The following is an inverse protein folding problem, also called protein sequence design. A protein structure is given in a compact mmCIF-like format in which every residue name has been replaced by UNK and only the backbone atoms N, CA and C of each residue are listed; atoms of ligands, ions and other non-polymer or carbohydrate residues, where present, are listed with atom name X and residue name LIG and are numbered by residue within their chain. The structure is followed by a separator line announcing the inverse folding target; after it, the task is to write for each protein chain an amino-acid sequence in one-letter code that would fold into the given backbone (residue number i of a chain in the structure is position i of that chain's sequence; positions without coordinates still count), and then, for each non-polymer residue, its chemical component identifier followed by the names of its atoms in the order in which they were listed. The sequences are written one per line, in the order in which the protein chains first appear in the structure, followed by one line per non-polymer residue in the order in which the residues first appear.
data_IF_657686630024
#
_entry.id   IF_657686630024
#
_cell.length_a   1.000
_cell.length_b   1.000
_cell.length_c   1.000
_cell.angle_alpha   90.00
_cell.angle_beta   90.00
_cell.angle_gamma   90.00
#
_symmetry.space_group_name_H-M   'P 1'
#
loop_
_entity.id
_entity.type
_entity.pdbx_description
1 polymer ?
#
# COMPACT_ATOMS: atom_id res chain seq x y z
N UNK A 1 17.63 32.69 59.86
CA UNK A 1 18.93 32.60 58.81
C UNK A 1 18.86 31.31 58.31
N UNK A 2 18.56 30.53 58.95
CA UNK A 2 18.25 28.71 58.88
C UNK A 2 17.12 28.51 57.83
N UNK A 3 15.82 29.39 57.96
CA UNK A 3 15.10 29.13 57.52
C UNK A 3 15.14 30.20 55.66
N UNK A 4 16.28 30.64 55.34
CA UNK A 4 16.35 31.37 54.32
C UNK A 4 17.03 30.13 53.29
N UNK A 5 18.00 29.60 53.69
CA UNK A 5 18.58 28.33 53.32
C UNK A 5 17.95 26.97 52.82
N UNK A 6 17.15 26.61 53.92
CA UNK A 6 16.16 25.37 53.68
C UNK A 6 15.13 25.61 52.32
N UNK A 7 14.95 27.27 52.13
CA UNK A 7 14.20 27.48 50.84
C UNK A 7 15.17 27.39 49.90
N UNK A 8 16.04 27.63 49.50
CA UNK A 8 17.03 27.61 48.84
C UNK A 8 16.88 26.32 48.04
N UNK A 9 17.45 25.24 49.09
CA UNK A 9 17.63 23.83 48.85
C UNK A 9 16.31 23.05 48.23
N UNK A 10 15.12 23.83 48.92
CA UNK A 10 14.06 23.09 47.45
C UNK A 10 13.62 23.74 46.85
N UNK A 11 14.22 24.84 46.75
CA UNK A 11 13.67 25.25 44.90
C UNK A 11 14.81 24.40 44.34
N UNK A 12 16.13 24.24 44.37
CA UNK A 12 17.06 23.98 43.57
C UNK A 12 16.37 22.45 43.09
N UNK A 13 16.04 21.19 44.16
CA UNK A 13 15.36 20.22 44.15
C UNK A 13 14.32 20.43 43.02
N UNK A 14 13.28 21.29 42.98
CA UNK A 14 12.71 21.40 42.59
C UNK A 14 12.85 21.63 40.70
N UNK A 15 13.68 22.49 40.39
CA UNK A 15 14.45 23.22 39.40
C UNK A 15 14.94 21.56 38.75
N UNK A 16 15.74 20.89 39.48
CA UNK A 16 16.44 19.65 38.77
C UNK A 16 15.03 18.62 38.44
N UNK A 17 13.70 18.92 39.20
CA UNK A 17 12.58 17.92 38.85
C UNK A 17 12.17 18.44 37.47
N UNK A 18 12.39 19.69 37.42
CA UNK A 18 11.33 20.56 36.43
C UNK A 18 12.73 20.16 34.91
N UNK A 19 13.96 20.30 35.04
CA UNK A 19 14.85 19.90 34.01
C UNK A 19 14.77 18.55 33.71
N UNK A 20 14.54 17.15 34.39
CA UNK A 20 14.47 15.94 34.60
C UNK A 20 13.38 15.53 33.62
N UNK A 21 11.92 16.56 33.94
CA UNK A 21 11.00 15.92 33.70
C UNK A 21 10.92 16.68 32.03
N UNK A 22 11.31 17.80 31.69
CA UNK A 22 11.55 18.13 30.25
C UNK A 22 12.29 17.22 29.40
N UNK A 23 13.45 16.90 29.78
CA UNK A 23 14.29 15.77 29.20
C UNK A 23 13.28 14.61 28.72
N UNK A 24 13.07 13.81 30.22
CA UNK A 24 11.97 12.70 29.69
C UNK A 24 10.63 13.30 29.07
N UNK A 25 9.82 14.34 28.48
CA UNK A 25 8.77 14.44 28.11
C UNK A 25 9.90 15.07 26.11
N UNK A 26 11.16 15.58 25.96
CA UNK A 26 11.53 15.51 24.56
C UNK A 26 12.09 13.91 24.23
N UNK A 27 12.48 13.33 25.08
CA UNK A 27 12.53 11.55 24.54
C UNK A 27 10.82 11.29 24.29
N UNK A 28 10.35 10.89 24.61
CA UNK A 28 8.86 10.41 24.67
C UNK A 28 8.81 11.44 23.28
N UNK A 29 8.63 12.74 22.74
CA UNK A 29 8.39 13.54 21.96
C UNK A 29 8.96 12.89 20.55
N UNK A 30 10.62 12.97 20.63
CA UNK A 30 11.43 12.11 19.61
C UNK A 30 11.09 11.09 19.89
N UNK A 31 10.68 10.06 19.99
CA UNK A 31 10.11 8.49 20.44
C UNK A 31 8.96 8.36 19.09
N UNK A 32 7.84 9.40 19.74
CA UNK A 32 6.78 9.11 18.79
C UNK A 32 6.82 10.03 17.18
N UNK A 33 7.73 11.36 16.99
CA UNK A 33 7.72 11.65 16.06
C UNK A 33 8.51 10.99 15.06
N UNK A 34 9.68 9.92 15.88
CA UNK A 34 10.39 9.05 14.54
C UNK A 34 9.48 8.13 14.61
N UNK A 35 8.17 7.62 15.26
CA UNK A 35 7.86 6.09 14.70
C UNK A 35 6.38 6.35 14.48
N UNK A 36 5.07 7.40 15.04
CA UNK A 36 4.11 7.64 14.63
C UNK A 36 4.02 8.56 13.17
N UNK A 37 4.98 9.49 13.37
CA UNK A 37 4.90 10.49 12.07
C UNK A 37 5.73 9.92 11.27
N UNK A 38 6.36 9.04 10.93
CA UNK A 38 6.79 8.26 9.87
C UNK A 38 6.27 7.60 8.50
N UNK A 39 6.08 8.54 7.63
CA UNK A 39 5.00 7.36 6.61
C UNK A 39 5.74 6.43 6.02
N UNK A 40 5.03 5.56 5.71
CA UNK A 40 5.46 4.23 5.36
C UNK A 40 4.26 3.80 3.84
N UNK A 41 4.73 3.13 2.98
CA UNK A 41 3.86 2.98 1.89
C UNK A 41 3.02 2.24 2.06
N UNK A 42 1.65 2.45 1.49
CA UNK A 42 0.75 1.25 1.55
C UNK A 42 1.31 0.41 0.74
N UNK A 43 0.99 -0.93 1.42
CA UNK A 43 1.08 -2.61 0.41
C UNK A 43 -0.20 -2.97 -0.28
N UNK A 44 0.22 -2.95 -1.62
CA UNK A 44 -0.89 -3.80 -2.44
C UNK A 44 -0.60 -5.35 -2.44
N UNK A 45 -1.74 -5.81 -2.40
CA UNK A 45 -1.79 -7.73 -2.81
C UNK A 45 -3.01 -7.70 -3.43
N UNK A 46 -3.12 -8.62 -4.48
CA UNK A 46 -4.23 -9.69 -4.99
C UNK A 46 -3.94 -10.53 -3.66
N UNK A 47 -5.24 -10.84 -3.45
CA UNK A 47 -5.83 -12.28 -2.21
C UNK A 47 -6.14 -13.03 -3.12
N UNK A 48 -6.74 -12.95 -3.82
CA UNK A 48 -7.57 -14.20 -4.92
C UNK A 48 -7.80 -13.93 -6.03
N UNK A 49 -8.54 -14.56 -7.20
CA UNK A 49 -9.06 -14.35 -8.30
C UNK A 49 -10.17 -15.66 -8.71
N UNK A 50 -11.18 -14.92 -8.89
CA UNK A 50 -12.28 -15.90 -9.17
C UNK A 50 -12.84 -16.03 -11.21
N UNK A 51 -12.24 -17.18 -11.86
CA UNK A 51 -12.31 -17.41 -13.09
C UNK A 51 -14.33 -17.11 -13.46
N UNK A 52 -14.44 -16.54 -14.15
CA UNK A 52 -15.90 -16.61 -14.73
C UNK A 52 -15.78 -17.12 -16.55
N UNK A 53 -15.17 -16.82 -17.02
CA UNK A 53 -14.99 -17.16 -18.48
C UNK A 53 -13.96 -17.42 -18.89
N UNK A 54 -12.96 -18.89 -19.28
CA UNK A 54 -11.75 -18.58 -19.94
C UNK A 54 -11.82 -19.35 -20.98
N UNK A 55 -11.19 -19.15 -22.20
CA UNK A 55 -11.20 -19.10 -23.32
C UNK A 55 -9.48 -19.44 -24.05
N UNK A 56 -9.01 -20.37 -24.40
CA UNK A 56 -7.80 -20.82 -24.87
C UNK A 56 -7.74 -20.83 -26.23
N UNK A 57 -6.77 -20.62 -27.04
CA UNK A 57 -6.50 -21.47 -28.35
C UNK A 57 -5.29 -21.93 -28.28
N UNK A 58 -4.84 -23.20 -28.55
CA UNK A 58 -3.59 -23.78 -28.53
C UNK A 58 -3.04 -24.10 -29.78
N UNK A 59 -4.25 -23.80 -31.04
CA UNK A 59 -3.63 -24.08 -31.89
C UNK A 59 -2.56 -22.94 -32.88
N UNK A 60 -2.54 -22.81 -34.14
CA UNK A 60 -1.91 -22.34 -35.07
C UNK A 60 -1.14 -20.45 -34.48
N UNK A 61 -2.35 -19.78 -34.15
CA UNK A 61 -1.84 -18.74 -33.04
C UNK A 61 -2.15 -18.40 -31.62
N UNK A 62 -1.34 -18.94 -30.64
CA UNK A 62 -1.92 -19.54 -29.35
C UNK A 62 -2.18 -18.29 -28.71
N UNK A 63 -3.02 -18.06 -28.14
CA UNK A 63 -4.34 -16.64 -27.37
C UNK A 63 -5.12 -17.49 -26.37
N UNK A 64 -4.93 -16.68 -24.89
CA UNK A 64 -5.72 -16.57 -24.22
C UNK A 64 -6.81 -14.88 -23.72
N UNK A 65 -8.34 -15.70 -23.87
CA UNK A 65 -9.09 -14.26 -23.23
C UNK A 65 -10.10 -14.92 -22.16
N UNK A 66 -9.95 -14.20 -20.89
CA UNK A 66 -10.37 -14.46 -19.52
C UNK A 66 -11.08 -13.26 -18.78
N UNK A 67 -12.75 -13.36 -18.53
CA UNK A 67 -12.26 -12.65 -17.38
C UNK A 67 -12.45 -13.37 -15.90
N UNK A 68 -11.85 -12.05 -14.80
CA UNK A 68 -11.85 -12.74 -13.93
C UNK A 68 -12.40 -11.66 -12.88
N UNK A 69 -12.75 -11.91 -11.45
CA UNK A 69 -13.06 -11.33 -10.81
C UNK A 69 -11.84 -11.37 -9.19
N UNK A 70 -11.27 -10.04 -9.44
CA UNK A 70 -10.04 -10.52 -8.72
C UNK A 70 -10.11 -9.66 -7.04
N UNK A 71 -10.14 -10.31 -6.21
CA UNK A 71 -10.28 -9.45 -5.12
C UNK A 71 -8.72 -8.51 -4.68
N UNK A 72 -8.77 -7.49 -4.23
CA UNK A 72 -7.68 -6.55 -4.66
C UNK A 72 -7.38 -5.76 -3.02
N UNK A 73 -6.00 -6.22 -2.62
CA UNK A 73 -6.16 -5.28 -0.90
C UNK A 73 -5.19 -4.61 -0.64
N UNK A 74 -5.44 -3.07 -0.72
CA UNK A 74 -4.62 -2.30 -0.14
C UNK A 74 -4.47 -2.30 1.33
N UNK A 75 -3.03 -2.74 1.93
CA UNK A 75 -2.84 -2.51 3.11
C UNK A 75 -2.14 -1.00 3.63
N UNK A 76 -2.85 -0.45 4.83
CA UNK A 76 -2.25 0.69 5.14
C UNK A 76 -1.47 0.64 6.17
N UNK A 77 0.14 1.03 6.31
CA UNK A 77 0.76 0.68 7.32
C UNK A 77 1.20 1.75 7.74
N UNK A 78 0.60 3.04 7.61
CA UNK A 78 0.58 4.51 8.38
C UNK A 78 -0.74 4.69 10.01
N UNK A 79 0.32 5.11 10.88
CA UNK A 79 -0.87 5.41 11.93
C UNK A 79 -1.51 6.86 11.71
N UNK A 80 -2.15 7.12 10.21
CA UNK A 80 -3.13 7.50 9.89
C UNK A 80 -4.18 7.06 8.89
N UNK A 81 -5.40 7.40 8.53
CA UNK A 81 -6.35 6.85 7.60
C UNK A 81 -5.03 7.42 6.46
N UNK A 82 -4.88 6.27 5.41
CA UNK A 82 -4.88 6.63 3.93
C UNK A 82 -6.28 6.64 2.86
N UNK A 83 -5.94 7.86 2.56
CA UNK A 83 -6.88 8.22 1.22
C UNK A 83 -6.22 8.40 0.08
N UNK A 84 -6.49 7.55 -0.66
CA UNK A 84 -6.26 7.50 -2.03
C UNK A 84 -7.59 7.68 -2.94
N UNK A 85 -6.81 8.61 -4.33
CA UNK A 85 -7.67 8.59 -5.57
C UNK A 85 -8.28 7.88 -6.26
N UNK A 86 -9.28 7.43 -7.74
CA UNK A 86 -8.91 6.71 -8.56
C UNK A 86 -7.74 6.73 -8.98
N UNK A 87 -7.70 5.52 -9.52
CA UNK A 87 -6.46 4.44 -9.74
C UNK A 87 -6.17 3.83 -10.71
N UNK A 88 -6.04 3.07 -11.40
CA UNK A 88 -5.59 2.14 -12.92
C UNK A 88 -5.01 0.99 -12.03
N UNK A 89 -5.48 -0.43 -12.06
CA UNK A 89 -4.36 -1.59 -12.38
C UNK A 89 -3.98 -1.93 -13.31
N UNK A 90 -3.22 -2.12 -13.80
CA UNK A 90 -2.68 -2.67 -15.40
C UNK A 90 -2.17 -4.67 -15.04
N UNK A 91 -2.52 -5.15 -15.78
CA UNK A 91 -2.16 -6.62 -16.17
C UNK A 91 -0.84 -6.54 -17.10
N UNK A 92 -0.11 -7.93 -16.68
CA UNK A 92 0.86 -7.81 -17.97
C UNK A 92 1.19 -9.04 -17.80
N UNK A 93 1.58 -9.51 -19.26
CA UNK A 93 2.00 -10.99 -19.82
C UNK A 93 3.45 -10.52 -19.88
N UNK A 94 4.36 -11.03 -19.01
CA UNK A 94 5.74 -10.14 -19.25
C UNK A 94 5.73 -8.71 -19.26
N UNK A 95 6.26 -8.10 -20.37
CA UNK A 95 6.41 -6.66 -20.38
C UNK A 95 4.92 -6.21 -21.26
N UNK A 96 4.22 -6.70 -21.95
CA UNK A 96 2.51 -6.87 -22.80
C UNK A 96 1.71 -6.74 -22.24
N UNK A 97 0.70 -5.49 -21.70
CA UNK A 97 0.01 -4.69 -21.09
C UNK A 97 -1.48 -5.90 -21.81
N UNK A 98 -1.83 -6.66 -20.88
CA UNK A 98 -3.30 -7.78 -20.95
C UNK A 98 -4.21 -7.78 -20.65
N UNK A 99 -4.41 -6.30 -20.09
CA UNK A 99 -5.85 -5.77 -19.33
C UNK A 99 -5.63 -4.69 -18.15
N UNK A 100 -6.56 -4.17 -18.01
CA UNK A 100 -6.30 -3.31 -17.34
C UNK A 100 -7.76 -2.86 -16.23
N UNK A 101 -8.02 -2.11 -14.81
CA UNK A 101 -8.58 -2.38 -13.75
C UNK A 101 -8.64 -1.64 -13.04
N UNK A 102 -10.15 -0.31 -12.97
CA UNK A 102 -10.01 0.37 -12.20
C UNK A 102 -10.45 0.01 -10.50
N UNK A 103 -9.40 0.43 -10.15
CA UNK A 103 -9.57 1.23 -8.49
C UNK A 103 -10.04 2.29 -8.07
N UNK A 104 -11.66 2.24 -7.44
CA UNK A 104 -12.10 3.35 -7.14
C UNK A 104 -11.54 4.08 -5.96
N UNK A 105 -11.59 5.45 -5.78
CA UNK A 105 -11.64 6.31 -4.87
C UNK A 105 -11.76 6.01 -3.18
N UNK A 106 -11.17 5.41 -3.02
CA UNK A 106 -11.42 5.13 -0.99
C UNK A 106 -10.38 5.68 0.04
N UNK A 107 -10.78 4.75 1.46
CA UNK A 107 -10.28 5.07 2.54
C UNK A 107 -9.76 4.02 3.34
N UNK A 108 -8.34 3.56 3.44
CA UNK A 108 -7.81 2.80 4.35
C UNK A 108 -7.62 2.94 5.65
N UNK A 109 -8.47 2.69 6.57
CA UNK A 109 -8.35 2.53 7.91
C UNK A 109 -6.81 2.66 8.31
N UNK A 110 -6.31 3.39 9.84
CA UNK A 110 -5.02 3.18 10.31
C UNK A 110 -4.91 1.80 10.78
N UNK A 111 -3.88 1.31 10.10
CA UNK A 111 -3.04 -0.14 9.94
C UNK A 111 -3.91 -1.28 9.99
N UNK A 112 -5.21 -0.83 8.52
CA UNK A 112 -6.00 -1.75 8.09
C UNK A 112 -5.54 -2.14 6.27
N UNK A 113 -6.58 -3.07 6.09
CA UNK A 113 -6.59 -3.35 4.62
C UNK A 113 -7.86 -2.90 4.00
N UNK A 114 -8.36 -2.52 3.32
CA UNK A 114 -8.83 -2.17 3.01
C UNK A 114 -9.55 -3.16 1.36
N UNK A 115 -10.10 -4.22 1.72
CA UNK A 115 -10.29 -5.31 0.60
C UNK A 115 -11.30 -4.67 -0.67
N UNK A 116 -11.34 -5.04 -1.75
CA UNK A 116 -12.50 -4.53 -2.87
C UNK A 116 -12.10 -5.64 -3.86
N UNK A 117 -13.32 -5.92 -4.64
CA UNK A 117 -13.21 -6.88 -5.75
C UNK A 117 -13.51 -6.07 -6.62
N UNK A 118 -12.49 -6.52 -7.91
CA UNK A 118 -12.63 -5.63 -9.41
C UNK A 118 -12.74 -7.02 -10.30
N UNK A 119 -13.52 -6.74 -11.39
CA UNK A 119 -13.80 -7.47 -12.46
C UNK A 119 -12.66 -6.92 -13.84
N UNK A 120 -11.86 -7.82 -14.17
CA UNK A 120 -11.23 -7.81 -14.90
C UNK A 120 -11.45 -8.48 -16.36
N UNK A 121 -11.59 -8.37 -17.13
CA UNK A 121 -10.87 -8.76 -18.70
C UNK A 121 -9.39 -9.00 -19.11
N UNK A 122 -9.05 -9.88 -19.68
CA UNK A 122 -7.51 -10.03 -19.69
C UNK A 122 -7.42 -11.07 -21.25
N UNK A 123 -7.09 -10.40 -22.00
CA UNK A 123 -6.65 -10.88 -23.37
C UNK A 123 -5.36 -11.06 -23.73
N UNK A 124 -5.06 -11.87 -24.80
CA UNK A 124 -3.26 -11.49 -25.22
C UNK A 124 -3.72 -11.26 -26.82
N UNK A 125 -4.30 -10.36 -27.00
CA UNK A 125 -4.21 -9.68 -29.15
C UNK A 125 -3.07 -9.05 -29.50
N UNK A 126 -2.37 -8.77 -28.15
CA UNK A 126 -1.21 -7.91 -28.77
C UNK A 126 0.03 -8.96 -28.42
N UNK A 127 -0.36 -10.30 -27.95
CA UNK A 127 1.07 -11.27 -28.08
C UNK A 127 0.30 -12.71 -29.07
N UNK A 128 -0.14 -12.34 -30.32
CA UNK A 128 -0.02 -13.05 -31.31
C UNK A 128 1.33 -13.73 -32.29
N UNK A 129 1.37 -14.53 -32.09
CA UNK A 129 2.79 -15.36 -32.51
C UNK A 129 4.06 -15.59 -31.44
N UNK A 130 3.50 -14.96 -30.30
CA UNK A 130 4.74 -15.38 -29.34
C UNK A 130 4.67 -16.78 -28.60
N UNK A 131 5.70 -17.73 -29.16
CA UNK A 131 6.53 -18.69 -28.74
C UNK A 131 6.30 -19.25 -27.07
N UNK A 132 6.58 -18.08 -26.36
CA UNK A 132 6.79 -18.65 -25.01
C UNK A 132 5.03 -18.19 -24.60
N UNK A 133 4.45 -17.84 -24.60
CA UNK A 133 3.21 -17.52 -24.53
C UNK A 133 2.20 -19.52 -25.12
N UNK A 134 2.95 -19.33 -26.34
CA UNK A 134 2.61 -21.10 -26.77
C UNK A 134 2.90 -22.28 -25.41
N UNK A 135 4.20 -22.20 -25.03
CA UNK A 135 4.77 -22.92 -23.88
C UNK A 135 3.93 -22.78 -22.84
N UNK A 136 3.84 -21.86 -22.66
CA UNK A 136 3.21 -21.50 -21.40
C UNK A 136 1.76 -21.99 -21.22
N UNK A 137 0.92 -21.26 -22.33
CA UNK A 137 -0.04 -22.43 -22.25
C UNK A 137 -0.26 -23.80 -22.58
N UNK A 138 1.10 -24.23 -23.49
CA UNK A 138 0.98 -25.52 -22.99
C UNK A 138 1.33 -26.40 -22.14
N UNK A 139 2.07 -25.28 -21.27
CA UNK A 139 2.53 -26.32 -19.85
C UNK A 139 1.28 -25.80 -18.60
N UNK A 140 0.35 -25.48 -19.25
CA UNK A 140 -1.06 -24.99 -18.07
C UNK A 140 -1.02 -24.06 -17.12
N UNK A 141 0.49 -22.90 -17.37
CA UNK A 141 0.65 -22.00 -16.61
C UNK A 141 1.20 -20.87 -16.98
N UNK A 142 0.12 -19.79 -17.09
CA UNK A 142 0.30 -18.63 -17.66
C UNK A 142 0.63 -17.53 -16.83
N UNK A 143 2.32 -17.21 -16.27
CA UNK A 143 2.77 -16.43 -15.38
C UNK A 143 1.89 -14.78 -16.12
N UNK A 144 1.46 -14.16 -14.70
CA UNK A 144 0.98 -12.79 -15.22
C UNK A 144 1.56 -12.03 -13.72
N UNK A 145 1.57 -10.75 -14.35
CA UNK A 145 1.91 -9.93 -13.03
C UNK A 145 0.85 -8.62 -12.97
N UNK A 146 0.71 -8.01 -12.02
CA UNK A 146 0.38 -6.49 -11.95
C UNK A 146 1.08 -5.48 -11.37
N UNK A 147 0.52 -4.11 -12.23
CA UNK A 147 1.22 -2.94 -11.65
C UNK A 147 0.32 -1.89 -11.27
N UNK A 148 0.25 -1.08 -10.45
CA UNK A 148 -0.17 0.24 -10.32
C UNK A 148 0.12 0.98 -9.36
N UNK A 149 -0.21 2.45 -9.71
CA UNK A 149 0.24 3.63 -9.19
C UNK A 149 -0.80 3.97 -8.33
N UNK A 150 -0.39 4.05 -7.09
CA UNK A 150 -1.73 4.83 -5.82
C UNK A 150 -1.47 6.24 -5.67
N UNK A 151 -2.16 6.93 -6.20
CA UNK A 151 -1.76 8.61 -5.47
C UNK A 151 -2.57 8.76 -4.12
N UNK A 152 -2.31 9.06 -3.27
CA UNK A 152 -2.84 9.58 -1.85
C UNK A 152 -2.72 10.17 -0.47
N UNK A 153 -3.33 10.33 0.53
CA UNK A 153 -3.18 11.51 1.38
C UNK A 153 -3.11 10.60 2.35
N UNK A 154 -1.95 10.64 3.35
CA UNK A 154 -1.74 9.98 4.41
C UNK A 154 -2.46 11.24 5.33
N UNK A 155 -3.38 10.90 6.54
CA UNK A 155 -3.78 12.01 7.61
C UNK A 155 -2.88 11.21 9.08
N UNK A 156 -2.21 12.14 9.08
CA UNK A 156 -0.49 11.98 10.58
C UNK A 156 -1.73 12.76 11.50
N UNK A 157 -2.01 12.05 12.87
CA UNK A 157 -2.25 13.14 14.42
C UNK A 157 -3.23 14.07 14.07
N UNK A 158 -4.62 13.71 13.58
CA UNK A 158 -5.42 15.24 13.45
C UNK A 158 -5.18 16.49 12.57
N UNK A 159 -3.82 16.83 12.51
CA UNK A 159 -3.66 18.04 12.15
C UNK A 159 -2.87 17.94 10.91
N UNK A 160 -1.78 17.12 10.71
CA UNK A 160 -0.85 17.00 9.58
C UNK A 160 -1.43 16.24 8.60
N UNK A 161 -1.73 16.90 7.05
CA UNK A 161 -1.86 16.21 6.18
C UNK A 161 -0.54 16.07 4.96
N UNK A 162 -0.25 14.61 4.88
CA UNK A 162 1.20 14.46 3.79
C UNK A 162 0.25 14.27 2.76
N UNK A 163 1.01 14.48 1.30
CA UNK A 163 0.57 14.19 0.30
C UNK A 163 2.00 13.43 -0.75
N UNK A 164 1.71 11.88 -1.05
CA UNK A 164 3.08 11.09 -1.59
C UNK A 164 2.22 10.88 -2.95
N UNK A 165 2.74 10.05 -3.79
CA UNK A 165 2.73 9.22 -4.49
C UNK A 165 3.42 7.81 -4.42
N UNK A 166 2.91 6.47 -4.70
CA UNK A 166 3.05 5.61 -3.92
C UNK A 166 3.09 4.67 -5.50
N UNK A 167 4.10 3.97 -6.11
CA UNK A 167 4.21 2.59 -7.35
C UNK A 167 4.07 1.10 -6.19
N UNK A 168 3.70 0.50 -6.65
CA UNK A 168 2.63 -0.81 -6.27
C UNK A 168 2.97 -2.14 -7.03
N UNK A 169 3.61 -2.64 -7.00
CA UNK A 169 3.69 -3.87 -7.74
C UNK A 169 3.44 -5.03 -6.89
N UNK A 170 2.69 -5.76 -7.38
CA UNK A 170 2.48 -7.71 -7.02
C UNK A 170 3.11 -8.59 -7.63
N UNK A 171 3.74 -9.17 -7.56
CA UNK A 171 4.79 -10.32 -8.21
C UNK A 171 3.44 -11.75 -7.94
#
# INVERSE_FOLDING_TARGET
MYDKELRREKRKKWLLYGLAFIIFQSAIIALFTLTVMKVRNPKFRVRSATFDTFDIQSTTNPSFSLRTNVVVGIKNANFGPYKYDNSTVYFYYGDTEVGSAVIPKSKAQFRRTKKFTVGVDLASTNLAGNSQLATDISSGIVPLSSRSTLTGKVELMLIFKKKKYFDLYSC
#
